data_IF_144279493321
#
_entry.id   IF_144279493321
#
_cell.length_a   1.000
_cell.length_b   1.000
_cell.length_c   1.000
_cell.angle_alpha   90.00
_cell.angle_beta   90.00
_cell.angle_gamma   90.00
#
_symmetry.space_group_name_H-M   'P 1'
#
loop_
_entity.id
_entity.type
_entity.pdbx_description
1 polymer ?
#
# COMPACT_ATOMS: atom_id res chain seq x y z
N UNK A 1 2.75 19.18 -4.07
CA UNK A 1 1.47 19.17 -4.55
C UNK A 1 1.18 17.76 -5.06
N UNK A 2 0.17 16.76 -4.90
CA UNK A 2 -0.23 15.82 -5.29
C UNK A 2 -1.28 15.76 -6.11
N UNK A 3 -1.52 14.81 -7.30
CA UNK A 3 -2.66 15.11 -8.03
C UNK A 3 -3.25 13.41 -8.24
N UNK A 4 -4.92 13.55 -8.27
CA UNK A 4 -5.50 12.31 -8.99
C UNK A 4 -5.80 12.12 -10.39
N UNK A 5 -4.84 10.42 -10.64
CA UNK A 5 -4.89 10.37 -11.60
C UNK A 5 -6.03 9.00 -11.85
N UNK A 6 -6.94 9.71 -12.73
CA UNK A 6 -8.33 8.67 -13.51
C UNK A 6 -7.93 7.72 -14.84
N UNK A 7 -8.26 6.84 -14.49
CA UNK A 7 -8.37 5.98 -16.01
C UNK A 7 -9.19 6.72 -17.12
N UNK A 8 -9.35 6.18 -18.27
CA UNK A 8 -10.40 6.91 -19.49
C UNK A 8 -11.55 6.15 -19.40
N UNK A 9 -12.38 5.73 -18.23
CA UNK A 9 -13.20 5.22 -17.12
C UNK A 9 -13.54 6.04 -16.32
N UNK A 10 -12.94 7.10 -15.84
CA UNK A 10 -13.11 7.87 -14.42
C UNK A 10 -12.94 6.52 -13.49
N UNK A 11 -12.61 5.67 -13.46
CA UNK A 11 -12.15 4.83 -12.35
C UNK A 11 -10.23 5.68 -12.00
N UNK A 12 -10.42 5.87 -10.39
CA UNK A 12 -9.44 6.31 -9.53
C UNK A 12 -7.80 5.08 -10.25
N UNK A 13 -7.15 5.69 -10.25
CA UNK A 13 -5.65 4.64 -10.44
C UNK A 13 -4.73 4.93 -9.74
N UNK A 14 -4.68 5.96 -9.26
CA UNK A 14 -3.21 6.58 -8.26
C UNK A 14 -3.25 7.89 -8.08
N UNK A 15 -2.54 8.26 -6.82
CA UNK A 15 -1.58 9.87 -6.72
C UNK A 15 -0.88 9.90 -7.52
N UNK A 16 -0.36 10.64 -8.11
CA UNK A 16 1.16 11.39 -8.92
C UNK A 16 1.05 12.84 -8.25
N UNK A 17 2.56 12.95 -9.08
CA UNK A 17 2.92 15.03 -8.60
C UNK A 17 2.63 15.49 -9.53
N UNK A 18 2.52 16.97 -9.42
CA UNK A 18 1.62 17.34 -10.12
C UNK A 18 2.60 17.97 -11.38
N UNK A 19 4.08 18.01 -11.29
CA UNK A 19 5.14 17.90 -12.65
C UNK A 19 4.62 16.41 -13.58
N UNK A 20 4.24 15.62 -13.07
CA UNK A 20 3.98 14.17 -13.48
C UNK A 20 2.75 14.58 -14.25
N UNK A 21 1.54 14.78 -13.52
CA UNK A 21 0.09 15.11 -14.09
C UNK A 21 0.24 16.41 -15.27
N UNK A 22 1.18 17.75 -15.02
CA UNK A 22 1.49 18.36 -16.43
C UNK A 22 2.16 17.68 -17.57
N UNK A 23 3.14 16.78 -16.88
CA UNK A 23 3.82 16.12 -18.14
C UNK A 23 2.95 15.23 -19.04
N UNK A 24 1.89 14.54 -18.71
CA UNK A 24 0.67 13.87 -18.87
C UNK A 24 -0.46 14.75 -19.70
N UNK A 25 -0.86 15.71 -19.74
CA UNK A 25 -1.61 16.80 -19.84
C UNK A 25 -0.94 17.83 -21.54
N UNK A 26 0.22 18.06 -21.06
CA UNK A 26 1.17 19.12 -22.26
C UNK A 26 1.42 17.55 -23.31
N UNK A 27 1.62 16.75 -23.02
CA UNK A 27 1.54 15.65 -24.14
C UNK A 27 0.58 14.75 -25.02
N UNK A 28 -0.41 15.15 -24.05
CA UNK A 28 -1.88 14.99 -24.86
C UNK A 28 -2.44 13.45 -24.53
N UNK A 29 -1.78 12.98 -23.19
CA UNK A 29 -2.11 11.97 -22.83
C UNK A 29 -3.34 11.78 -21.60
N UNK A 30 -3.20 13.16 -21.39
CA UNK A 30 -4.24 13.04 -20.00
C UNK A 30 -5.38 14.37 -20.23
N UNK A 31 -6.15 14.88 -20.16
CA UNK A 31 -6.87 15.77 -19.73
C UNK A 31 -7.12 16.21 -18.30
N UNK A 32 -7.47 17.60 -18.22
CA UNK A 32 -7.67 18.49 -17.12
C UNK A 32 -9.09 18.21 -16.59
N UNK A 33 -8.98 17.55 -15.98
CA UNK A 33 -10.87 17.37 -14.90
C UNK A 33 -11.36 17.97 -14.58
N UNK A 34 -10.47 18.39 -12.96
CA UNK A 34 -10.15 19.61 -12.09
C UNK A 34 -9.51 20.18 -11.95
N UNK A 35 -9.35 21.63 -12.07
CA UNK A 35 -8.17 22.68 -11.46
C UNK A 35 -7.88 22.51 -10.18
N UNK A 36 -6.82 23.04 -9.57
CA UNK A 36 -6.50 23.09 -8.03
C UNK A 36 -6.88 24.15 -7.74
N UNK A 37 -7.64 25.04 -7.49
CA UNK A 37 -7.88 26.52 -7.64
C UNK A 37 -7.91 27.26 -8.60
N UNK A 38 -7.35 28.08 -7.94
CA UNK A 38 -7.00 29.45 -9.31
C UNK A 38 -5.62 29.29 -9.78
N UNK A 39 -4.68 28.37 -9.29
CA UNK A 39 -3.19 28.07 -9.00
C UNK A 39 -2.71 27.98 -10.51
N UNK A 40 -2.06 28.44 -10.95
CA UNK A 40 -1.05 28.36 -12.42
C UNK A 40 -0.09 28.24 -12.65
N UNK A 41 0.62 28.01 -13.32
CA UNK A 41 2.07 27.37 -13.98
C UNK A 41 2.31 28.52 -15.34
N UNK A 42 3.32 29.15 -15.00
CA UNK A 42 4.12 29.67 -16.09
C UNK A 42 5.43 28.86 -16.80
N UNK A 43 5.24 28.76 -17.91
CA UNK A 43 5.96 28.41 -19.03
C UNK A 43 7.07 29.41 -18.96
N UNK A 44 8.26 28.45 -19.11
CA UNK A 44 9.39 30.04 -19.55
C UNK A 44 9.51 30.50 -20.91
N UNK A 45 8.54 29.55 -21.70
CA UNK A 45 7.88 30.41 -22.98
C UNK A 45 6.69 31.37 -22.84
N UNK A 46 6.34 31.88 -21.33
CA UNK A 46 5.04 32.81 -20.69
C UNK A 46 3.91 32.16 -21.33
N UNK A 47 3.61 30.93 -22.04
CA UNK A 47 2.36 30.65 -21.41
C UNK A 47 1.95 29.53 -19.96
N UNK A 48 0.80 30.05 -19.60
CA UNK A 48 -0.28 29.68 -18.69
C UNK A 48 -0.60 28.47 -18.53
N UNK A 49 -0.55 27.84 -17.53
CA UNK A 49 -1.31 26.21 -17.34
C UNK A 49 -2.44 26.23 -16.04
N UNK A 50 -2.90 25.58 -16.03
CA UNK A 50 -4.16 25.37 -14.91
C UNK A 50 -3.37 24.31 -13.53
N UNK A 51 -2.53 24.49 -12.53
CA UNK A 51 -2.40 23.77 -11.87
C UNK A 51 -3.56 21.96 -12.04
N UNK A 52 -3.68 20.77 -11.78
CA UNK A 52 -4.40 20.16 -11.67
C UNK A 52 -4.13 19.42 -10.59
N UNK A 53 -5.80 19.15 -10.04
CA UNK A 53 -6.05 18.68 -8.90
C UNK A 53 -5.99 16.80 -9.48
N UNK A 54 -7.59 16.91 -10.58
CA UNK A 54 -7.97 15.84 -10.67
C UNK A 54 -7.20 15.57 -12.67
N UNK A 55 -6.98 14.53 -13.49
CA UNK A 55 -6.65 14.26 -14.28
C UNK A 55 -7.14 13.41 -15.05
N UNK A 56 -7.47 12.64 -16.43
CA UNK A 56 -8.01 11.57 -16.93
C UNK A 56 -6.81 11.36 -17.96
N UNK A 57 -6.52 9.72 -18.23
CA UNK A 57 -6.23 9.51 -19.30
C UNK A 57 -6.98 9.29 -20.44
N UNK A 58 -6.87 9.72 -21.57
CA UNK A 58 -7.39 9.69 -22.77
C UNK A 58 -7.31 8.31 -23.44
N UNK A 59 -6.75 7.58 -22.76
CA UNK A 59 -6.46 5.82 -23.63
C UNK A 59 -6.87 4.73 -22.29
N UNK A 60 -7.74 3.97 -22.34
CA UNK A 60 -7.54 2.85 -20.54
C UNK A 60 -6.90 2.00 -21.12
N UNK A 61 -6.13 1.76 -19.69
CA UNK A 61 -4.80 1.21 -18.62
C UNK A 61 -5.93 0.00 -18.59
N UNK A 62 -5.48 -0.96 -18.86
CA UNK A 62 -5.80 -2.30 -17.94
C UNK A 62 -5.03 -2.22 -17.06
N UNK A 63 -5.71 -1.93 -15.75
CA UNK A 63 -4.85 -2.46 -14.37
C UNK A 63 -5.32 -4.01 -14.05
N UNK A 64 -4.36 -4.66 -13.78
CA UNK A 64 -4.69 -6.07 -13.43
C UNK A 64 -5.46 -6.39 -12.40
N UNK A 65 -6.41 -6.69 -11.92
CA UNK A 65 -7.38 -7.28 -10.93
C UNK A 65 -6.07 -7.87 -10.40
N UNK A 66 -5.86 -7.53 -8.69
CA UNK A 66 -5.00 -8.17 -8.17
C UNK A 66 -5.81 -8.72 -7.21
N UNK A 67 -6.03 -10.08 -7.24
CA UNK A 67 -7.22 -10.41 -6.25
C UNK A 67 -6.83 -10.41 -4.85
N UNK A 68 -5.32 -10.28 -4.19
CA UNK A 68 -4.67 -9.64 -3.42
C UNK A 68 -4.23 -8.88 -3.09
N UNK A 69 -4.06 -7.94 -1.94
CA UNK A 69 -2.83 -6.75 -1.72
C UNK A 69 -1.78 -7.82 -1.87
N UNK A 70 -0.23 -6.89 -2.19
CA UNK A 70 0.44 -7.21 -2.05
C UNK A 70 1.46 -7.30 -0.82
N UNK A 71 2.24 -8.81 -0.04
CA UNK A 71 2.53 -8.66 0.63
C UNK A 71 3.57 -7.59 1.52
N UNK A 72 3.31 -6.40 2.27
CA UNK A 72 4.01 -5.26 2.24
C UNK A 72 4.57 -5.14 3.70
N UNK A 73 5.08 -4.92 4.51
CA UNK A 73 5.54 -4.02 5.60
C UNK A 73 4.03 -3.27 5.73
N UNK A 74 3.60 -2.46 5.03
CA UNK A 74 2.54 -1.35 5.49
C UNK A 74 1.49 -2.12 5.28
N UNK A 75 1.12 -3.10 4.56
CA UNK A 75 -0.17 -3.60 4.26
C UNK A 75 -0.39 -5.06 5.24
N UNK A 76 0.41 -5.54 6.08
CA UNK A 76 0.54 -6.54 7.20
C UNK A 76 0.33 -5.97 8.18
N UNK A 77 0.79 -4.08 8.87
CA UNK A 77 0.66 -3.07 9.81
C UNK A 77 -0.77 -2.97 9.58
N UNK A 78 -1.57 -2.88 8.25
CA UNK A 78 -3.02 -1.96 8.37
C UNK A 78 -3.71 -3.54 8.56
N UNK A 79 -3.40 -4.91 7.92
CA UNK A 79 -4.56 -6.04 8.61
C UNK A 79 -4.48 -6.04 10.21
N UNK A 80 -3.15 -6.14 10.94
CA UNK A 80 -2.69 -6.57 12.42
C UNK A 80 -2.91 -5.57 13.36
N UNK A 81 -2.92 -4.20 12.50
CA UNK A 81 -2.30 -3.49 13.80
C UNK A 81 -1.08 -2.56 14.12
N UNK A 82 -1.21 -1.98 14.82
CA UNK A 82 0.02 -1.30 15.79
C UNK A 82 0.81 -2.50 16.98
N UNK A 83 0.52 -3.42 16.92
CA UNK A 83 -0.15 -4.29 18.68
C UNK A 83 0.87 -5.48 17.75
N UNK A 84 2.03 -6.06 18.73
CA UNK A 84 2.17 -7.65 19.29
C UNK A 84 0.67 -8.54 18.71
N UNK A 85 1.05 -9.49 17.59
CA UNK A 85 -0.10 -10.68 17.66
C UNK A 85 0.04 -11.63 18.79
N UNK A 86 0.39 -11.67 19.69
CA UNK A 86 1.01 -12.88 20.11
C UNK A 86 -0.21 -12.20 22.16
N UNK A 87 -0.91 -12.72 21.79
CA UNK A 87 -1.99 -12.80 23.22
C UNK A 87 -1.59 -12.38 24.35
N UNK A 88 -2.12 -11.47 25.00
CA UNK A 88 -1.44 -10.60 26.38
C UNK A 88 0.08 -9.60 26.04
N UNK A 89 0.22 -9.62 24.88
CA UNK A 89 1.08 -8.49 24.78
C UNK A 89 0.77 -7.84 24.26
N UNK A 90 1.04 -6.56 24.41
CA UNK A 90 0.22 -4.99 25.02
C UNK A 90 1.85 -4.57 24.46
N UNK A 91 2.68 -4.76 23.69
CA UNK A 91 4.09 -4.01 23.34
C UNK A 91 3.78 -4.03 21.74
N UNK A 92 3.64 -2.72 21.09
CA UNK A 92 4.42 -2.26 19.49
C UNK A 92 5.05 -3.82 18.54
N UNK A 93 4.00 -3.73 17.60
CA UNK A 93 4.49 -4.41 16.52
C UNK A 93 5.92 -3.80 15.86
N UNK A 94 7.04 -4.04 15.91
CA UNK A 94 8.28 -3.72 15.22
C UNK A 94 8.59 -4.37 13.74
N UNK A 95 8.14 -5.89 13.94
CA UNK A 95 8.79 -6.91 13.33
C UNK A 95 7.65 -7.59 12.87
N UNK A 96 8.32 -8.15 11.37
CA UNK A 96 6.79 -8.98 10.62
C UNK A 96 7.80 -10.28 11.00
N UNK A 97 7.00 -11.44 11.79
CA UNK A 97 7.39 -12.79 11.94
C UNK A 97 6.73 -14.04 10.91
N UNK A 98 6.88 -14.79 10.55
CA UNK A 98 6.83 -16.16 10.36
C UNK A 98 5.80 -17.10 10.86
N UNK A 99 5.17 -17.40 11.21
CA UNK A 99 4.59 -18.18 12.02
C UNK A 99 5.36 -19.69 12.41
N UNK A 100 5.03 -19.92 11.35
CA UNK A 100 6.00 -21.26 10.70
C UNK A 100 7.49 -21.01 9.88
N UNK A 101 8.42 -20.88 10.77
CA UNK A 101 9.60 -20.14 10.29
C UNK A 101 10.48 -20.80 8.92
N UNK A 102 10.77 -20.00 7.90
CA UNK A 102 11.43 -20.01 6.81
C UNK A 102 12.19 -22.17 6.91
N UNK A 103 13.19 -21.56 7.62
CA UNK A 103 13.57 -23.44 8.60
C UNK A 103 13.03 -24.63 8.11
N UNK A 104 11.61 -24.35 8.62
CA UNK A 104 11.23 -25.38 9.04
C UNK A 104 9.90 -25.39 7.95
N UNK A 105 10.09 -24.47 6.44
CA UNK A 105 9.00 -25.16 5.26
C UNK A 105 7.84 -23.95 5.13
N UNK A 106 7.99 -22.45 6.51
CA UNK A 106 6.72 -21.75 6.28
C UNK A 106 7.22 -21.13 5.02
N UNK A 107 5.64 -20.59 4.29
CA UNK A 107 6.24 -19.83 3.13
C UNK A 107 6.17 -18.35 3.30
N UNK A 108 6.05 -17.26 2.86
CA UNK A 108 6.09 -15.71 2.86
C UNK A 108 4.93 -15.23 1.86
N UNK A 109 3.46 -15.82 2.98
CA UNK A 109 2.65 -15.53 2.43
C UNK A 109 1.52 -14.40 3.48
N UNK A 110 0.25 -14.60 2.79
CA UNK A 110 -0.56 -13.88 3.95
C UNK A 110 -1.19 -14.64 5.82
N UNK A 111 -0.96 -15.69 5.02
CA UNK A 111 -1.82 -16.64 6.65
C UNK A 111 -0.14 -16.98 6.81
N UNK A 112 0.93 -16.67 6.78
CA UNK A 112 1.82 -17.36 7.22
C UNK A 112 3.05 -15.77 8.20
N UNK A 113 2.54 -14.53 8.01
CA UNK A 113 3.14 -14.30 8.49
C UNK A 113 2.72 -12.87 9.48
N UNK A 114 2.98 -12.41 10.22
CA UNK A 114 2.37 -11.37 11.70
C UNK A 114 2.75 -10.25 11.75
N UNK A 115 2.84 -9.29 12.38
CA UNK A 115 3.28 -8.64 13.52
C UNK A 115 3.80 -8.84 14.95
N UNK A 116 4.70 -8.92 14.98
CA UNK A 116 5.12 -9.26 16.04
C UNK A 116 6.30 -7.86 16.97
N UNK A 117 6.89 -7.90 18.47
CA UNK A 117 7.60 -7.10 18.84
C UNK A 117 9.41 -7.54 19.21
N UNK A 118 9.97 -6.78 18.84
CA UNK A 118 11.09 -7.44 19.12
C UNK A 118 11.60 -8.42 19.98
N UNK A 119 10.98 -8.33 21.02
CA UNK A 119 11.13 -9.52 21.83
C UNK A 119 10.57 -10.69 21.95
N UNK A 120 9.23 -11.05 21.13
CA UNK A 120 8.61 -11.78 20.75
C UNK A 120 9.43 -12.60 19.51
N UNK A 121 9.55 -11.77 18.74
CA UNK A 121 10.30 -12.44 17.46
C UNK A 121 11.91 -13.05 17.78
N UNK A 122 12.76 -12.74 18.44
CA UNK A 122 13.90 -12.88 19.07
C UNK A 122 13.49 -13.79 19.91
N UNK A 123 12.97 -14.24 20.30
CA UNK A 123 12.09 -15.29 21.69
C UNK A 123 11.80 -16.66 20.91
N UNK A 124 11.25 -16.11 20.00
CA UNK A 124 10.93 -17.05 18.74
C UNK A 124 11.73 -18.05 17.71
N UNK A 125 12.41 -16.83 17.89
CA UNK A 125 13.72 -17.44 16.79
C UNK A 125 13.13 -18.27 15.46
N UNK A 126 13.25 -20.18 15.61
CA UNK A 126 13.22 -20.84 14.78
C UNK A 126 11.72 -21.45 15.38
N UNK A 127 11.37 -21.29 16.67
CA UNK A 127 10.24 -22.35 17.27
C UNK A 127 9.13 -22.12 17.02
N UNK A 128 8.30 -22.97 16.76
CA UNK A 128 6.60 -23.25 15.80
C UNK A 128 5.92 -22.57 17.42
N UNK A 129 4.88 -22.08 17.15
CA UNK A 129 4.08 -21.18 18.30
C UNK A 129 4.05 -21.84 19.38
N UNK A 130 3.23 -22.95 19.12
CA UNK A 130 2.60 -24.40 20.20
C UNK A 130 4.00 -25.26 20.73
N UNK A 131 5.43 -24.65 20.49
CA UNK A 131 6.66 -24.92 20.94
C UNK A 131 6.71 -24.34 22.27
N UNK A 132 6.22 -23.01 22.31
CA UNK A 132 6.58 -21.80 23.29
C UNK A 132 5.27 -21.83 24.35
N UNK A 133 3.81 -22.51 23.79
CA UNK A 133 2.88 -22.39 24.15
C UNK A 133 2.23 -20.96 23.79
N UNK A 134 2.37 -20.48 22.75
CA UNK A 134 1.93 -18.94 22.56
C UNK A 134 0.59 -19.02 21.64
N UNK A 135 -0.25 -18.55 21.58
CA UNK A 135 -1.58 -18.42 20.66
C UNK A 135 -1.24 -16.60 19.73
N UNK A 136 -1.80 -16.53 19.12
CA UNK A 136 -1.63 -15.57 18.25
C UNK A 136 -3.45 -14.97 18.49
N UNK A 137 -3.47 -14.00 18.54
CA UNK A 137 -4.89 -12.90 18.74
C UNK A 137 -5.65 -13.28 17.74
N UNK A 138 -5.27 -13.34 16.56
CA UNK A 138 -6.06 -13.57 15.17
C UNK A 138 -5.12 -14.82 14.41
N UNK A 139 -6.05 -15.52 13.99
CA UNK A 139 -5.12 -16.22 12.69
C UNK A 139 -5.03 -15.17 11.04
N UNK A 140 -3.69 -14.67 10.58
CA UNK A 140 -3.52 -14.34 9.51
C UNK A 140 -4.00 -14.56 8.47
N UNK A 141 -5.04 -13.89 7.94
CA UNK A 141 -5.68 -13.57 6.75
C UNK A 141 -5.26 -13.24 5.89
N UNK A 142 -5.54 -13.77 4.41
CA UNK A 142 -4.95 -12.44 3.06
C UNK A 142 -6.37 -11.34 3.27
N UNK A 143 -6.26 -10.22 3.39
CA UNK A 143 -6.99 -8.64 3.04
C UNK A 143 -7.68 -9.10 1.86
N UNK A 144 -9.14 -9.07 1.59
CA UNK A 144 -10.07 -9.09 0.62
C UNK A 144 -10.01 -7.67 0.37
N UNK A 145 -9.57 -6.99 -1.07
CA UNK A 145 -9.99 -6.24 -1.54
C UNK A 145 -8.58 -5.59 -1.72
N UNK A 146 -8.32 -4.36 -2.52
CA UNK A 146 -7.17 -3.51 -2.70
C UNK A 146 -6.81 -2.81 -1.07
N UNK A 147 -6.11 -2.99 -0.42
CA UNK A 147 -5.98 -1.72 0.54
C UNK A 147 -5.56 -0.64 0.02
N UNK A 148 -6.17 0.16 -0.05
CA UNK A 148 -5.54 1.88 -0.69
C UNK A 148 -5.38 2.43 0.44
#
# INVERSE_FOLDING_TARGET
MTVLLLNASFEPLRVITTRRALGLVLSGKADLVVPDGDDHIRSTGGAEFAVPAVVRLRRMVRVPFQATAPLSRRAIQARDGKGCQVVGCHRVGQTIDHIVPRSRGGTHEWTNVTMMCVRHNSQKSDRLLHELGWKMKAEPTAPRGALV
#
